data_IF_071627095843
#
_entry.id   IF_071627095843
#
_cell.length_a   1.000
_cell.length_b   1.000
_cell.length_c   1.000
_cell.angle_alpha   90.00
_cell.angle_beta   90.00
_cell.angle_gamma   90.00
#
_symmetry.space_group_name_H-M   'P 1'
#
loop_
_entity.id
_entity.type
_entity.pdbx_description
1 polymer ?
#
# COMPACT_ATOMS: atom_id res chain seq x y z
N UNK A 1 9.38 8.85 -12.45
CA UNK A 1 8.29 8.46 -11.52
C UNK A 1 7.06 9.17 -11.44
N UNK A 2 6.40 8.13 -11.43
CA UNK A 2 4.66 8.52 -11.92
C UNK A 2 4.32 9.55 -10.27
N UNK A 3 4.89 9.22 -9.46
CA UNK A 3 4.55 10.17 -7.91
C UNK A 3 5.85 11.52 -8.23
N UNK A 4 4.79 12.39 -7.13
CA UNK A 4 5.64 13.54 -6.76
C UNK A 4 6.03 13.47 -5.70
N UNK A 5 7.17 13.79 -5.37
CA UNK A 5 8.04 12.96 -4.11
C UNK A 5 7.65 14.12 -2.51
N UNK A 6 6.94 15.41 -3.08
CA UNK A 6 6.54 16.18 -1.57
C UNK A 6 5.63 16.30 -1.69
N UNK A 7 4.54 15.62 -2.25
CA UNK A 7 3.21 14.82 -1.53
C UNK A 7 2.69 13.83 -1.23
N UNK A 8 1.75 13.77 -0.13
CA UNK A 8 1.30 12.77 0.38
C UNK A 8 0.45 11.89 -0.13
N UNK A 9 0.80 10.90 0.17
CA UNK A 9 -0.50 9.81 -0.81
C UNK A 9 -1.56 9.08 -0.13
N UNK A 10 -2.84 8.96 -0.24
CA UNK A 10 -3.27 8.14 0.68
C UNK A 10 -4.25 6.93 0.08
N UNK A 11 -3.90 5.47 0.28
CA UNK A 11 -4.46 4.43 -0.46
C UNK A 11 -5.75 4.29 0.86
N UNK A 12 -6.39 3.79 0.56
CA UNK A 12 -7.78 3.22 0.49
C UNK A 12 -7.70 1.62 0.13
N UNK A 13 -7.47 0.81 1.09
CA UNK A 13 -7.46 -0.92 0.91
C UNK A 13 -8.94 -1.74 1.06
N UNK A 14 -9.41 -2.27 0.56
CA UNK A 14 -10.85 -2.79 0.88
C UNK A 14 -10.60 -3.90 1.18
N UNK A 15 -10.81 -4.82 2.07
CA UNK A 15 -10.72 -5.75 2.69
C UNK A 15 -12.35 -6.64 3.03
N UNK A 16 -11.71 -7.84 3.10
CA UNK A 16 -13.05 -8.58 3.75
C UNK A 16 -13.44 -8.48 5.05
N UNK A 17 -12.55 -7.72 5.26
CA UNK A 17 -12.43 -7.30 7.22
C UNK A 17 -12.86 -5.78 7.30
N UNK A 18 -12.99 -5.21 6.80
CA UNK A 18 -13.14 -3.69 6.60
C UNK A 18 -12.14 -3.36 5.86
N UNK A 19 -12.20 -1.49 5.88
CA UNK A 19 -11.25 -1.35 4.73
C UNK A 19 -9.99 -0.55 5.66
N UNK A 20 -8.79 -0.66 5.48
CA UNK A 20 -7.68 -0.05 5.97
C UNK A 20 -7.16 1.15 5.27
N UNK A 21 -7.03 2.07 5.65
CA UNK A 21 -6.22 3.95 5.41
C UNK A 21 -4.89 4.20 5.55
N UNK A 22 -4.14 4.05 4.30
CA UNK A 22 -2.80 3.82 4.58
C UNK A 22 -2.07 5.50 4.12
N UNK A 23 -1.44 6.57 4.68
CA UNK A 23 -0.75 7.16 4.65
C UNK A 23 1.01 6.96 4.13
N UNK A 24 1.03 7.43 3.14
CA UNK A 24 2.42 7.23 2.27
C UNK A 24 3.59 8.36 2.22
N UNK A 25 4.42 8.44 2.48
CA UNK A 25 5.50 9.10 2.80
C UNK A 25 6.82 9.33 1.71
N UNK A 26 6.31 9.77 0.34
CA UNK A 26 7.42 9.39 -0.55
C UNK A 26 9.01 10.19 -0.55
N UNK A 27 8.71 11.27 0.60
CA UNK A 27 9.84 11.90 1.05
C UNK A 27 10.85 10.83 1.55
N UNK A 28 10.41 10.13 2.44
CA UNK A 28 11.58 8.59 2.67
C UNK A 28 11.92 7.76 2.06
N UNK A 29 10.88 7.33 1.31
CA UNK A 29 10.96 5.93 0.22
C UNK A 29 10.25 6.08 -0.73
N UNK A 30 10.79 7.07 -1.97
CA UNK A 30 10.40 7.45 -2.94
C UNK A 30 9.92 6.37 -3.78
N UNK A 31 10.94 5.33 -4.00
CA UNK A 31 10.94 4.35 -5.11
C UNK A 31 9.78 3.12 -4.54
N UNK A 32 9.98 3.02 -3.68
CA UNK A 32 9.15 2.09 -2.57
C UNK A 32 7.55 2.70 -2.93
N UNK A 33 7.41 4.22 -2.60
CA UNK A 33 5.81 4.96 -2.83
C UNK A 33 5.79 4.44 -4.43
N UNK A 34 6.69 4.72 -5.37
CA UNK A 34 6.12 4.62 -6.65
C UNK A 34 6.02 3.46 -6.73
N UNK A 35 6.44 2.35 -6.69
CA UNK A 35 6.77 0.99 -7.14
C UNK A 35 4.92 0.29 -6.60
N UNK A 36 4.66 0.86 -5.14
CA UNK A 36 3.21 0.36 -4.83
C UNK A 36 2.25 1.33 -5.48
N UNK A 37 2.18 2.35 -5.25
CA UNK A 37 1.11 3.56 -6.25
C UNK A 37 0.82 2.50 -7.70
N UNK A 38 2.32 2.45 -8.29
CA UNK A 38 1.85 1.73 -9.66
C UNK A 38 1.26 0.56 -9.77
N UNK A 39 1.56 -0.46 -8.96
CA UNK A 39 0.69 -1.58 -8.51
C UNK A 39 -0.18 -1.58 -8.31
N UNK A 40 -1.37 -0.97 -7.45
CA UNK A 40 -2.38 -0.30 -7.04
C UNK A 40 -3.11 0.23 -8.18
N UNK A 41 -2.69 1.28 -8.79
CA UNK A 41 -3.43 1.77 -10.15
C UNK A 41 -3.50 0.82 -11.24
N UNK A 42 -2.59 -0.44 -11.13
CA UNK A 42 -2.70 -1.60 -12.16
C UNK A 42 -3.41 -2.42 -11.59
N UNK A 43 -4.23 -2.44 -10.29
CA UNK A 43 -5.23 -3.48 -9.98
C UNK A 43 -3.92 -4.93 -9.37
N UNK A 44 -3.19 -4.82 -9.13
CA UNK A 44 -2.06 -5.78 -9.08
C UNK A 44 -2.74 -6.95 -7.93
N UNK A 45 -3.14 -5.83 -6.72
CA UNK A 45 -3.27 -6.52 -5.05
C UNK A 45 -4.66 -7.09 -5.00
N UNK A 46 -5.43 -6.79 -6.47
CA UNK A 46 -6.89 -7.13 -6.43
C UNK A 46 -7.28 -8.48 -6.50
N UNK A 47 -7.65 -9.20 -5.20
CA UNK A 47 -8.21 -10.43 -4.65
C UNK A 47 -6.86 -11.57 -3.99
N UNK A 48 -5.63 -10.68 -3.61
CA UNK A 48 -4.24 -10.82 -3.00
C UNK A 48 -5.30 -10.92 -1.59
N UNK A 49 -4.74 -12.30 -1.17
CA UNK A 49 -4.58 -12.20 0.55
C UNK A 49 -3.52 -12.18 1.54
N UNK A 50 -3.65 -12.16 2.51
CA UNK A 50 -2.95 -11.93 3.49
C UNK A 50 -2.71 -13.38 3.82
N UNK A 51 -1.69 -14.07 3.54
CA UNK A 51 -1.31 -15.41 3.45
C UNK A 51 -0.53 -15.93 4.93
N UNK A 52 0.13 -15.06 5.49
CA UNK A 52 1.25 -15.40 6.70
C UNK A 52 0.59 -14.28 8.29
N UNK A 53 0.14 -14.83 8.88
CA UNK A 53 -0.17 -13.83 10.33
C UNK A 53 0.69 -14.55 11.28
N UNK A 54 1.49 -13.43 11.87
CA UNK A 54 1.93 -13.79 13.40
C UNK A 54 1.08 -12.84 14.13
N UNK A 55 0.88 -13.81 15.43
CA UNK A 55 -0.15 -12.83 16.07
C UNK A 55 0.89 -11.76 17.15
N UNK A 56 0.53 -10.57 17.22
CA UNK A 56 1.27 -9.49 17.65
C UNK A 56 2.51 -8.93 17.10
N UNK A 57 2.71 -9.22 15.70
CA UNK A 57 4.18 -9.09 15.31
C UNK A 57 3.60 -8.70 13.89
N UNK A 58 3.42 -9.33 12.75
CA UNK A 58 2.71 -9.33 11.39
C UNK A 58 2.04 -9.90 10.53
N UNK A 59 1.30 -9.16 9.88
CA UNK A 59 0.41 -9.97 8.62
C UNK A 59 1.28 -9.67 6.98
N UNK A 60 0.94 -10.77 6.69
CA UNK A 60 2.02 -10.49 5.04
C UNK A 60 1.10 -11.14 4.11
#
# INVERSE_FOLDING_TARGET
MQIDTDKTYKVTMETVRGPIVLELYPEYAPKTVNNFVFLVQEGFYDGVAFHRVIDNFVIQ
#
